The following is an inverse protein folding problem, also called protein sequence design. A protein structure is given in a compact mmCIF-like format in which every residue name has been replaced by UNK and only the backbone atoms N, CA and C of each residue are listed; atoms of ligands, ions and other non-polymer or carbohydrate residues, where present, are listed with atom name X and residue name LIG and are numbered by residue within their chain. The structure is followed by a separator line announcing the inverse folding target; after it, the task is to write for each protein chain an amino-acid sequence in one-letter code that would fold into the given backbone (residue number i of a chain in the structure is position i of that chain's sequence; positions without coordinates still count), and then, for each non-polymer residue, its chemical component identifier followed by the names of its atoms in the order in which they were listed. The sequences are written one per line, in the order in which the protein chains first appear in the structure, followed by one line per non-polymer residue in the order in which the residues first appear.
data_IF_967749692199
#
_entry.id   IF_967749692199
#
_cell.length_a   1.000
_cell.length_b   1.000
_cell.length_c   1.000
_cell.angle_alpha   90.00
_cell.angle_beta   90.00
_cell.angle_gamma   90.00
#
_symmetry.space_group_name_H-M   'P 1'
#
loop_
_entity.id
_entity.type
_entity.pdbx_description
1 polymer ?
#
# COMPACT_ATOMS: atom_id res chain seq x y z
N UNK A 1 6.07 10.42 -4.03
CA UNK A 1 4.58 9.62 -5.15
C UNK A 1 4.38 8.46 -3.88
N UNK A 2 3.76 7.80 -4.13
CA UNK A 2 3.67 6.23 -3.26
C UNK A 2 4.99 5.51 -3.30
N UNK A 3 5.56 5.33 -4.94
CA UNK A 3 6.63 4.53 -4.57
C UNK A 3 7.70 4.82 -3.59
N UNK A 4 7.68 6.27 -3.52
CA UNK A 4 8.59 6.52 -1.73
C UNK A 4 7.39 6.25 0.00
N UNK A 5 8.29 5.92 0.57
CA UNK A 5 7.63 5.78 1.88
C UNK A 5 6.77 6.94 3.02
N UNK A 6 6.74 7.92 1.96
CA UNK A 6 6.74 9.31 2.54
C UNK A 6 4.80 9.58 2.31
N UNK A 7 4.63 8.65 1.99
CA UNK A 7 3.27 9.32 1.94
C UNK A 7 2.45 8.18 2.93
N UNK A 8 3.16 6.95 2.83
CA UNK A 8 2.31 6.41 4.35
C UNK A 8 3.12 6.80 5.59
N UNK A 9 4.36 7.14 5.87
CA UNK A 9 4.69 7.92 6.79
C UNK A 9 3.40 9.23 7.37
N UNK A 10 3.21 9.91 6.26
CA UNK A 10 2.41 11.21 6.27
C UNK A 10 0.71 10.66 6.91
N UNK A 11 0.52 9.51 5.89
CA UNK A 11 -1.09 9.18 6.36
C UNK A 11 -0.50 8.56 7.98
N UNK A 12 0.31 7.49 8.49
CA UNK A 12 0.21 7.30 9.82
C UNK A 12 0.47 8.28 10.68
N UNK A 13 1.11 9.20 10.69
CA UNK A 13 1.19 10.52 11.29
C UNK A 13 -0.15 11.54 11.66
N UNK A 14 -0.53 11.69 10.17
CA UNK A 14 -2.12 12.12 10.44
C UNK A 14 -2.90 12.00 11.05
N UNK A 15 -2.84 10.09 11.23
CA UNK A 15 -3.88 9.30 11.51
C UNK A 15 -3.75 8.71 13.30
N UNK A 16 -2.27 9.30 13.75
CA UNK A 16 -1.80 8.89 14.95
C UNK A 16 -1.81 7.57 14.99
N UNK A 17 -1.40 6.22 13.91
CA UNK A 17 -1.42 4.68 14.02
C UNK A 17 0.08 4.77 13.49
N UNK A 18 0.51 3.39 14.33
CA UNK A 18 1.33 1.94 14.57
C UNK A 18 1.29 1.85 13.23
N UNK A 19 2.28 1.47 12.20
CA UNK A 19 2.07 0.43 11.22
C UNK A 19 1.81 -0.88 11.60
N UNK A 20 2.11 -1.69 12.37
CA UNK A 20 1.37 -2.88 12.75
C UNK A 20 -0.62 -2.85 12.71
N UNK A 21 -0.71 -1.57 13.17
CA UNK A 21 -2.27 -1.04 13.72
C UNK A 21 -2.97 -1.19 12.42
N UNK A 22 -2.05 -0.82 10.78
CA UNK A 22 -3.39 -0.88 9.92
C UNK A 22 -2.42 -1.69 8.64
N UNK A 23 -3.80 -1.58 8.17
CA UNK A 23 -3.77 -2.47 6.65
C UNK A 23 -3.39 -1.76 5.29
N UNK A 24 -2.45 -2.08 4.67
CA UNK A 24 -2.67 -1.09 3.12
C UNK A 24 -3.09 -2.12 2.02
N UNK A 25 -4.70 -1.50 1.74
CA UNK A 25 -4.84 -2.51 0.75
C UNK A 25 -4.62 -1.62 -0.79
N UNK A 26 -4.30 -2.53 -2.24
CA UNK A 26 -3.52 -1.72 -3.24
C UNK A 26 -3.58 -2.82 -4.06
N UNK A 27 -3.55 -1.92 -5.61
CA UNK A 27 -3.68 -3.26 -6.99
C UNK A 27 -2.43 -2.70 -7.58
N UNK A 28 -1.49 -2.56 -7.22
CA UNK A 28 -0.12 -1.93 -7.48
C UNK A 28 0.57 -3.07 -6.78
N UNK A 29 1.28 -3.66 -7.27
CA UNK A 29 2.85 -4.41 -6.29
C UNK A 29 3.36 -3.47 -5.58
N UNK A 30 4.31 -2.70 -6.80
CA UNK A 30 5.67 -1.77 -6.52
C UNK A 30 4.93 -0.60 -6.05
N UNK A 31 3.65 -0.43 -6.34
CA UNK A 31 3.84 1.23 -5.67
C UNK A 31 2.69 0.96 -4.10
N UNK A 32 1.98 0.12 -4.05
CA UNK A 32 1.05 0.03 -2.58
C UNK A 32 1.73 -1.12 -1.30
N UNK A 33 2.31 -1.96 -2.35
CA UNK A 33 2.47 -3.47 -1.41
C UNK A 33 3.99 -3.27 -1.44
N UNK A 34 4.73 -3.31 -1.84
CA UNK A 34 6.52 -3.20 -1.79
C UNK A 34 6.82 -1.82 -0.71
N UNK A 35 6.33 -1.12 -0.93
CA UNK A 35 6.59 0.16 0.13
C UNK A 35 6.28 0.18 1.13
N UNK A 36 4.83 -0.39 1.18
CA UNK A 36 4.13 -0.76 2.91
C UNK A 36 4.75 -1.51 3.46
N UNK A 37 4.91 -2.89 3.01
CA UNK A 37 5.66 -4.02 3.55
C UNK A 37 7.29 -3.28 3.81
N UNK A 38 7.88 -2.58 3.53
CA UNK A 38 9.24 -2.44 4.02
C UNK A 38 9.15 -1.11 4.83
N UNK A 39 7.70 -0.66 5.30
CA UNK A 39 7.51 0.48 6.29
C UNK A 39 6.77 -0.77 7.63
N UNK A 40 6.81 -2.26 7.59
CA UNK A 40 5.93 -2.77 8.38
C UNK A 40 4.69 -2.84 8.69
N UNK A 41 3.97 -2.32 7.18
CA UNK A 41 2.62 -2.44 7.45
C UNK A 41 2.07 -3.69 6.77
N UNK A 42 0.95 -3.85 7.53
CA UNK A 42 0.16 -5.44 6.67
C UNK A 42 -0.65 -4.86 5.58
N UNK A 43 -0.42 -5.57 4.51
CA UNK A 43 -0.50 -5.72 3.39
C UNK A 43 -1.53 -6.74 2.47
N UNK A 44 -2.70 -6.21 1.52
CA UNK A 44 -3.83 -6.88 1.18
C UNK A 44 -3.46 -6.44 -0.65
N UNK A 45 -2.99 -7.33 -1.13
CA UNK A 45 -3.34 -6.85 -2.70
C UNK A 45 -4.39 -7.59 -3.10
N UNK A 46 -5.27 -6.59 -3.69
CA UNK A 46 -6.34 -6.24 -4.29
C UNK A 46 -6.27 -7.05 -5.78
N UNK A 47 -6.85 -8.18 -6.41
CA UNK A 47 -6.56 -8.77 -7.67
C UNK A 47 -7.33 -8.12 -8.70
N UNK A 48 -8.09 -7.29 -7.89
CA UNK A 48 -9.33 -6.10 -8.92
C UNK A 48 -8.69 -4.63 -9.17
N UNK A 49 -8.56 -3.75 -10.35
CA UNK A 49 -8.67 -2.47 -10.42
C UNK A 49 -7.10 -3.01 -11.29
N UNK A 50 -6.18 -3.67 -11.27
CA UNK A 50 -5.12 -4.15 -11.54
C UNK A 50 -5.35 -4.01 -13.20
N UNK A 51 -4.29 -3.40 -14.05
CA UNK A 51 -4.66 -3.27 -15.69
C UNK A 51 -4.65 -4.68 -16.53
N UNK A 52 -4.28 -5.69 -16.10
CA UNK A 52 -3.80 -6.74 -16.22
C UNK A 52 -5.15 -7.46 -16.71
N UNK A 53 -6.17 -7.14 -16.48
CA UNK A 53 -7.65 -7.49 -16.84
C UNK A 53 -7.63 -7.31 -18.50
N UNK A 54 -6.83 -7.46 -19.14
CA UNK A 54 -7.31 -7.43 -20.77
C UNK A 54 -8.17 -8.60 -20.74
N UNK A 55 -10.06 -7.74 -21.32
CA UNK A 55 -10.62 -9.00 -21.90
C UNK A 55 -9.96 -9.70 -22.87
N UNK A 56 -9.78 -10.70 -22.77
CA UNK A 56 -9.52 -11.56 -24.31
C UNK A 56 -10.61 -10.94 -25.41
#
# INVERSE_FOLDING_TARGET
TKVTAAPFRAALKALKLKPEEVLMVGDRIERDIKPAKALHIKTCYARYGTKYLKKQ
#
